data_IF_973632882677
#
_entry.id   IF_973632882677
#
_cell.length_a   1.000
_cell.length_b   1.000
_cell.length_c   1.000
_cell.angle_alpha   90.00
_cell.angle_beta   90.00
_cell.angle_gamma   90.00
#
_symmetry.space_group_name_H-M   'P 1'
#
loop_
_entity.id
_entity.type
_entity.pdbx_description
1 polymer ?
#
# COMPACT_ATOMS: atom_id res chain seq x y z
N UNK A 1 -21.91 0.97 1.81
CA UNK A 1 -22.38 1.84 0.82
C UNK A 1 -22.01 3.01 1.01
N UNK A 2 -22.12 3.96 -0.55
CA UNK A 2 -21.48 4.99 -0.45
C UNK A 2 -23.12 5.40 -1.38
N UNK A 3 -23.69 6.61 -0.83
CA UNK A 3 -24.84 7.25 -1.02
C UNK A 3 -25.08 7.78 -2.27
N UNK A 4 -24.07 7.52 -3.46
CA UNK A 4 -23.83 7.51 -4.30
C UNK A 4 -23.77 6.98 -5.58
N UNK A 5 -23.33 6.13 -5.21
CA UNK A 5 -23.33 4.50 -6.30
C UNK A 5 -24.17 3.81 -6.27
N UNK A 6 -24.33 2.73 -7.35
CA UNK A 6 -25.31 1.92 -7.28
C UNK A 6 -24.59 0.57 -7.89
N UNK A 7 -24.61 -0.49 -7.48
CA UNK A 7 -24.05 -1.50 -7.75
C UNK A 7 -24.59 -2.54 -9.06
N UNK A 8 -24.55 -1.85 -10.10
CA UNK A 8 -25.20 -2.30 -11.59
C UNK A 8 -25.06 -4.42 -11.63
N UNK A 9 -23.55 -4.37 -11.08
CA UNK A 9 -22.83 -6.17 -11.70
C UNK A 9 -22.10 -6.59 -10.77
N UNK A 10 -21.58 -7.85 -10.95
CA UNK A 10 -20.52 -8.07 -10.34
C UNK A 10 -20.31 -9.50 -10.64
N UNK A 11 -19.22 -10.08 -10.97
CA UNK A 11 -18.52 -11.10 -11.50
C UNK A 11 -17.49 -11.74 -10.42
N UNK A 12 -17.46 -13.61 -10.75
CA UNK A 12 -16.71 -14.14 -9.49
C UNK A 12 -16.73 -15.21 -10.71
N UNK A 13 -15.89 -15.78 -11.39
CA UNK A 13 -16.01 -16.96 -11.61
C UNK A 13 -15.76 -18.13 -10.75
N UNK A 14 -15.09 -18.22 -9.85
CA UNK A 14 -15.18 -19.11 -8.67
C UNK A 14 -16.13 -18.89 -6.98
N UNK A 15 -16.69 -18.34 -7.12
CA UNK A 15 -17.52 -18.07 -5.96
C UNK A 15 -18.63 -19.44 -5.62
N UNK A 16 -18.03 -19.92 -4.45
CA UNK A 16 -19.18 -20.77 -3.93
C UNK A 16 -20.97 -20.44 -3.88
N UNK A 17 -21.40 -20.86 -3.95
CA UNK A 17 -22.74 -21.04 -4.23
C UNK A 17 -23.20 -20.00 -2.64
N UNK A 18 -23.05 -20.14 -1.45
CA UNK A 18 -23.34 -19.36 -0.77
C UNK A 18 -22.74 -17.86 -0.73
N UNK A 19 -21.37 -17.72 -1.27
CA UNK A 19 -20.84 -16.58 -1.77
C UNK A 19 -21.86 -15.51 -2.51
N UNK A 20 -22.35 -16.31 -3.49
CA UNK A 20 -23.01 -15.91 -4.45
C UNK A 20 -24.67 -15.57 -3.82
N UNK A 21 -25.41 -16.55 -3.45
CA UNK A 21 -26.78 -16.13 -2.69
C UNK A 21 -26.46 -14.79 -1.56
N UNK A 22 -24.95 -14.71 -0.78
CA UNK A 22 -25.04 -13.50 -0.13
C UNK A 22 -25.01 -12.26 -0.83
N UNK A 23 -24.24 -12.03 -1.76
CA UNK A 23 -24.14 -11.19 -2.78
C UNK A 23 -25.45 -10.72 -3.78
N UNK A 24 -26.04 -11.69 -4.11
CA UNK A 24 -27.70 -11.63 -5.01
C UNK A 24 -28.60 -10.87 -3.65
N UNK A 25 -28.26 -11.14 -2.22
CA UNK A 25 -29.18 -10.83 -1.40
C UNK A 25 -28.90 -9.18 -0.75
N UNK A 26 -27.59 -9.08 -1.11
CA UNK A 26 -26.92 -7.68 -0.48
C UNK A 26 -26.74 -6.74 -1.60
N UNK A 27 -27.26 -7.17 -2.88
CA UNK A 27 -27.44 -5.88 -4.10
C UNK A 27 -28.59 -6.89 -5.13
N UNK A 28 -29.74 -6.98 -4.34
CA UNK A 28 -30.82 -7.42 -5.44
C UNK A 28 -30.97 -6.81 -6.97
N UNK A 29 -30.53 -5.20 -7.21
CA UNK A 29 -30.81 -5.07 -8.29
C UNK A 29 -29.50 -5.54 -9.26
N UNK A 30 -28.26 -6.08 -8.57
CA UNK A 30 -27.50 -6.31 -10.00
C UNK A 30 -27.27 -7.93 -10.43
N UNK A 31 -26.53 -7.58 -11.56
CA UNK A 31 -26.13 -8.70 -12.45
C UNK A 31 -25.44 -9.14 -12.08
N UNK A 32 -25.87 -10.94 -12.16
CA UNK A 32 -24.33 -11.60 -11.56
C UNK A 32 -24.17 -12.63 -12.91
N UNK A 33 -22.53 -12.55 -12.91
CA UNK A 33 -21.79 -13.06 -13.98
C UNK A 33 -20.90 -14.04 -13.60
N UNK A 34 -20.30 -14.75 -14.28
CA UNK A 34 -19.24 -15.83 -14.02
C UNK A 34 -18.01 -15.06 -15.10
N UNK A 35 -17.77 -14.29 -15.70
CA UNK A 35 -17.08 -13.32 -16.90
C UNK A 35 -17.66 -11.90 -16.55
N UNK A 36 -16.36 -11.30 -15.93
CA UNK A 36 -15.91 -9.94 -15.92
C UNK A 36 -16.14 -9.48 -17.22
N UNK A 37 -15.31 -9.79 -18.06
CA UNK A 37 -15.18 -9.23 -19.64
C UNK A 37 -17.38 -9.11 -19.74
N UNK A 38 -17.78 -10.27 -19.59
CA UNK A 38 -19.15 -10.02 -20.07
C UNK A 38 -20.15 -9.22 -19.45
N UNK A 39 -19.38 -9.14 -18.01
CA UNK A 39 -20.38 -8.11 -17.16
C UNK A 39 -19.93 -6.92 -17.64
N UNK A 40 -18.46 -6.35 -17.81
CA UNK A 40 -18.55 -4.63 -18.08
C UNK A 40 -19.41 -4.69 -19.82
N UNK A 41 -19.23 -5.73 -21.05
CA UNK A 41 -20.15 -5.28 -21.82
C UNK A 41 -20.79 -4.49 -21.69
N UNK A 42 -22.03 -5.81 -20.78
CA UNK A 42 -23.36 -5.57 -20.46
C UNK A 42 -23.74 -4.34 -19.68
N UNK A 43 -23.00 -4.23 -18.50
CA UNK A 43 -23.43 -3.14 -17.44
C UNK A 43 -22.72 -1.83 -17.85
N UNK A 44 -22.03 -1.62 -18.80
CA UNK A 44 -20.66 -0.41 -19.07
C UNK A 44 -21.07 0.62 -17.54
N UNK A 45 -20.10 -0.29 -16.49
CA UNK A 45 -20.03 0.29 -15.32
C UNK A 45 -19.31 1.72 -15.49
N UNK A 46 -19.75 3.15 -14.72
CA UNK A 46 -18.93 4.44 -14.25
C UNK A 46 -17.74 3.69 -13.71
N UNK A 47 -17.88 3.22 -12.44
CA UNK A 47 -16.79 2.66 -11.68
C UNK A 47 -16.49 1.10 -11.54
N UNK A 48 -15.30 0.95 -11.97
CA UNK A 48 -15.05 -0.66 -11.39
C UNK A 48 -14.24 -1.56 -10.42
N UNK A 49 -14.74 -2.22 -9.21
CA UNK A 49 -14.12 -2.54 -8.15
C UNK A 49 -13.23 -3.93 -8.57
N UNK A 50 -12.10 -3.67 -8.71
CA UNK A 50 -10.64 -4.43 -9.36
C UNK A 50 -10.59 -5.22 -8.30
N UNK A 51 -11.13 -6.16 -7.37
CA UNK A 51 -10.99 -7.44 -6.13
C UNK A 51 -10.39 -8.35 -6.04
N UNK A 52 -9.76 -8.65 -7.17
CA UNK A 52 -8.88 -10.51 -7.07
C UNK A 52 -7.60 -10.41 -6.27
N UNK A 53 -7.49 -11.45 -5.51
CA UNK A 53 -6.27 -11.61 -4.53
C UNK A 53 -5.12 -11.71 -5.41
N UNK A 54 -5.30 -12.25 -6.07
CA UNK A 54 -4.02 -12.51 -7.78
C UNK A 54 -3.96 -11.25 -8.44
N UNK A 55 -2.65 -10.69 -7.85
CA UNK A 55 -2.12 -9.22 -8.74
C UNK A 55 -2.05 -9.46 -10.51
N UNK A 56 -1.88 -10.65 -10.86
CA UNK A 56 -1.42 -11.27 -12.21
C UNK A 56 -3.06 -10.57 -13.20
N UNK A 57 -3.76 -10.85 -12.76
CA UNK A 57 -5.41 -10.40 -13.25
C UNK A 57 -5.66 -8.77 -12.90
N UNK A 58 -4.75 -8.03 -12.77
CA UNK A 58 -4.93 -6.56 -12.19
C UNK A 58 -4.76 -5.64 -13.41
N UNK A 59 -4.04 -5.81 -13.96
CA UNK A 59 -3.63 -5.34 -15.47
C UNK A 59 -4.73 -5.74 -16.43
N UNK A 60 -5.13 -6.79 -16.76
CA UNK A 60 -6.00 -7.12 -17.75
C UNK A 60 -7.57 -6.52 -17.78
N UNK A 61 -7.19 -6.58 -16.41
CA UNK A 61 -9.52 -5.75 -15.72
C UNK A 61 -9.06 -4.62 -15.57
N UNK A 62 -8.25 -3.82 -15.31
CA UNK A 62 -7.82 -2.41 -15.72
C UNK A 62 -8.16 -2.04 -17.52
N UNK A 63 -7.30 -2.70 -18.06
CA UNK A 63 -7.80 -2.54 -19.58
C UNK A 63 -8.80 -2.94 -19.95
N UNK A 64 -9.82 -4.11 -19.67
CA UNK A 64 -10.97 -4.23 -20.30
C UNK A 64 -11.77 -3.27 -19.27
N UNK A 65 -12.08 -2.81 -18.42
CA UNK A 65 -13.32 -1.80 -17.84
C UNK A 65 -12.60 -0.09 -18.48
N UNK A 66 -11.04 -0.19 -19.17
CA UNK A 66 -11.31 1.40 -19.89
C UNK A 66 -11.30 1.03 -20.79
N UNK A 67 -11.44 -0.12 -21.79
CA UNK A 67 -12.17 -0.37 -23.05
C UNK A 67 -13.40 -0.27 -23.23
N UNK A 68 -14.42 -0.38 -22.28
CA UNK A 68 -15.98 -0.12 -22.22
C UNK A 68 -15.96 1.16 -21.73
N UNK A 69 -15.29 2.21 -21.36
CA UNK A 69 -15.61 3.60 -21.00
C UNK A 69 -15.72 3.75 -19.46
N UNK A 70 -15.38 3.02 -18.48
CA UNK A 70 -15.05 2.91 -17.51
C UNK A 70 -14.64 4.61 -17.02
N UNK A 71 -14.61 5.21 -15.81
CA UNK A 71 -14.03 6.42 -15.68
C UNK A 71 -13.08 6.60 -14.35
N UNK A 72 -13.99 5.17 -13.84
CA UNK A 72 -12.75 4.92 -12.19
C UNK A 72 -12.25 3.88 -11.62
N UNK A 73 -11.35 3.50 -11.48
CA UNK A 73 -11.18 1.68 -10.80
C UNK A 73 -11.05 2.01 -9.30
N UNK A 74 -11.59 1.07 -8.64
CA UNK A 74 -11.03 0.96 -7.12
C UNK A 74 -10.76 -0.38 -7.26
N UNK A 75 -9.71 -0.35 -6.68
CA UNK A 75 -8.13 -2.22 -6.82
C UNK A 75 -7.50 -2.08 -5.77
N UNK A 76 -7.58 -3.60 -5.70
CA UNK A 76 -6.70 -3.94 -4.79
C UNK A 76 -5.45 -3.74 -4.75
N UNK A 77 -4.83 -3.98 -3.51
CA UNK A 77 -3.59 -3.77 -3.62
C UNK A 77 -3.36 -5.69 -3.41
N UNK A 78 -1.70 -5.85 -4.01
CA UNK A 78 -0.59 -4.54 -4.27
C UNK A 78 -1.27 -4.18 -5.56
N UNK A 79 -0.83 -3.50 -6.18
CA UNK A 79 -1.08 -2.65 -7.16
C UNK A 79 -0.89 -3.71 -8.46
N UNK A 80 0.46 -3.88 -9.60
CA UNK A 80 0.72 -4.93 -10.25
C UNK A 80 2.02 -5.07 -10.06
N UNK A 81 2.41 -6.58 -10.80
CA UNK A 81 3.24 -7.14 -10.49
C UNK A 81 5.36 -6.50 -10.98
N UNK A 82 4.91 -5.35 -11.77
CA UNK A 82 6.51 -4.76 -12.49
C UNK A 82 5.64 -3.39 -13.09
N UNK A 83 7.02 -2.64 -13.79
CA UNK A 83 6.89 -1.35 -13.83
C UNK A 83 6.17 -1.51 -15.58
N UNK A 84 5.94 -2.50 -16.23
CA UNK A 84 5.72 -2.09 -17.28
C UNK A 84 4.31 -1.93 -16.90
N UNK A 85 3.46 -3.16 -16.39
CA UNK A 85 2.07 -3.03 -15.87
C UNK A 85 1.85 -1.77 -15.24
N UNK A 86 2.57 -1.52 -14.51
CA UNK A 86 2.67 0.32 -13.76
C UNK A 86 2.53 1.29 -14.85
N UNK A 87 2.91 1.03 -15.43
CA UNK A 87 3.46 2.45 -16.76
C UNK A 87 2.28 2.09 -17.39
N UNK A 88 1.69 1.31 -18.14
CA UNK A 88 0.58 1.06 -18.66
C UNK A 88 -0.61 2.01 -18.06
N UNK A 89 -1.14 1.65 -16.91
CA UNK A 89 -2.07 1.69 -16.24
C UNK A 89 -1.93 3.43 -15.92
N UNK A 90 -0.88 3.89 -15.31
CA UNK A 90 -0.84 5.29 -15.50
C UNK A 90 -0.61 5.95 -17.09
N UNK A 91 -0.61 5.57 -18.23
CA UNK A 91 -0.62 6.18 -19.04
C UNK A 91 -2.25 6.00 -19.34
N UNK A 92 -3.15 5.28 -19.27
CA UNK A 92 -4.23 5.13 -19.32
C UNK A 92 -5.00 6.08 -18.35
N UNK A 93 -4.60 6.17 -17.05
CA UNK A 93 -5.17 7.49 -16.44
C UNK A 93 -4.91 9.14 -17.25
N UNK A 94 -3.54 9.16 -17.98
CA UNK A 94 -3.62 10.24 -18.84
C UNK A 94 -3.60 10.50 -20.31
N UNK A 95 -4.27 9.42 -20.50
CA UNK A 95 -4.37 9.46 -22.30
C UNK A 95 -5.93 9.34 -21.69
N UNK A 96 -6.83 8.79 -21.23
CA UNK A 96 -8.12 8.18 -21.07
C UNK A 96 -8.92 9.43 -19.89
N UNK A 97 -8.15 10.16 -18.89
CA UNK A 97 -8.98 10.92 -17.95
C UNK A 97 -9.35 9.53 -16.88
N UNK A 98 -9.06 8.32 -17.06
CA UNK A 98 -9.22 7.22 -16.18
C UNK A 98 -8.55 7.66 -14.35
N UNK A 99 -9.39 7.32 -13.44
CA UNK A 99 -8.88 7.55 -12.51
C UNK A 99 -9.15 6.25 -11.44
N UNK A 100 -7.69 6.12 -11.09
CA UNK A 100 -7.13 4.77 -10.40
C UNK A 100 -6.95 5.15 -8.80
N UNK A 101 -8.08 4.51 -7.74
CA UNK A 101 -7.78 4.24 -6.81
C UNK A 101 -7.27 3.34 -6.37
N UNK A 102 -6.37 3.12 -4.93
CA UNK A 102 -5.64 1.61 -4.48
C UNK A 102 -5.69 1.53 -3.21
N UNK A 103 -6.62 0.09 -2.73
CA UNK A 103 -7.14 -0.16 -1.29
C UNK A 103 -6.04 -0.27 -0.43
N UNK A 104 -5.20 0.81 -0.09
CA UNK A 104 -3.98 1.54 0.79
C UNK A 104 -5.07 2.16 2.07
N UNK A 105 -6.20 1.98 2.37
CA UNK A 105 -6.76 2.45 3.03
C UNK A 105 -6.32 2.83 4.24
N UNK A 106 -5.44 3.08 4.74
CA UNK A 106 -4.26 3.10 6.34
C UNK A 106 -3.85 4.38 5.40
N UNK A 107 -3.58 4.74 4.32
CA UNK A 107 -3.40 6.14 3.99
C UNK A 107 -4.36 7.80 3.63
N UNK A 108 -5.77 6.84 4.01
CA UNK A 108 -6.62 8.07 4.20
C UNK A 108 -7.27 7.95 5.68
N UNK A 109 -6.51 7.61 6.68
CA UNK A 109 -7.15 7.80 7.80
C UNK A 109 -6.68 9.21 7.95
N UNK A 110 -7.37 10.28 8.62
CA UNK A 110 -7.67 11.77 8.92
C UNK A 110 -6.22 12.28 9.42
N UNK A 111 -5.93 11.39 10.57
CA UNK A 111 -4.80 11.68 11.31
C UNK A 111 -3.71 11.53 10.74
N UNK A 112 -3.49 10.64 9.63
CA UNK A 112 -2.34 10.66 8.90
C UNK A 112 -1.97 12.47 8.09
N UNK A 113 -3.18 12.79 8.05
CA UNK A 113 -2.84 14.30 7.44
C UNK A 113 -1.91 15.32 8.82
N UNK A 114 -2.84 15.43 10.32
CA UNK A 114 -2.76 16.02 11.01
C UNK A 114 -0.96 15.80 11.31
N UNK A 115 -0.70 14.37 11.48
CA UNK A 115 0.72 14.11 11.39
C UNK A 115 1.81 14.70 10.37
N UNK A 116 1.63 14.69 9.24
CA UNK A 116 2.02 15.65 8.34
C UNK A 116 1.94 17.14 8.65
N UNK A 117 1.14 17.70 9.14
CA UNK A 117 1.25 19.10 9.52
C UNK A 117 2.32 19.53 10.61
N UNK A 118 1.88 18.43 12.03
CA UNK A 118 2.46 18.79 12.76
C UNK A 118 3.87 18.22 12.95
N UNK A 119 4.26 17.84 11.82
CA UNK A 119 5.66 17.77 11.28
C UNK A 119 6.28 18.92 10.27
N UNK A 120 5.38 19.51 9.46
CA UNK A 120 5.60 20.67 9.15
C UNK A 120 5.94 21.17 9.66
N UNK A 121 5.46 21.64 10.79
CA UNK A 121 5.17 22.90 12.13
C UNK A 121 6.18 23.00 13.06
N UNK A 122 7.15 21.04 12.71
CA UNK A 122 7.98 21.31 13.46
C UNK A 122 7.80 20.74 15.21
N UNK A 123 6.13 20.65 15.35
CA UNK A 123 5.86 19.95 16.88
C UNK A 123 6.41 18.85 17.48
N UNK A 124 7.13 17.92 16.44
CA UNK A 124 8.25 17.17 16.81
C UNK A 124 9.59 16.90 17.08
N UNK A 125 9.65 18.50 16.49
CA UNK A 125 11.94 18.33 16.43
C UNK A 125 11.66 18.20 14.68
N UNK A 126 12.83 17.52 14.54
CA UNK A 126 13.16 17.63 12.74
C UNK A 126 13.41 16.19 13.19
N UNK A 127 12.52 15.38 12.09
CA UNK A 127 12.35 13.92 11.79
C UNK A 127 14.18 13.53 11.23
N UNK A 128 14.56 12.58 11.86
CA UNK A 128 15.78 12.12 11.58
C UNK A 128 15.42 11.03 11.03
N UNK A 129 14.93 10.03 11.42
CA UNK A 129 14.83 8.69 10.25
C UNK A 129 13.51 8.27 10.13
N UNK A 130 13.00 7.90 9.50
CA UNK A 130 11.86 6.83 9.50
C UNK A 130 11.96 4.95 9.35
N UNK A 131 11.36 3.74 10.35
CA UNK A 131 11.27 2.50 10.19
C UNK A 131 10.02 2.15 10.01
N UNK A 132 9.75 1.34 8.84
CA UNK A 132 8.70 0.64 8.56
C UNK A 132 9.16 -0.98 8.86
N UNK A 133 8.18 -1.74 9.20
CA UNK A 133 8.27 -2.78 9.51
C UNK A 133 7.02 -3.99 9.67
N UNK A 134 7.41 -5.08 8.55
CA UNK A 134 6.42 -5.74 8.21
C UNK A 134 5.90 -6.33 9.32
N UNK A 135 4.75 -7.55 8.50
CA UNK A 135 4.02 -7.94 9.47
C UNK A 135 4.59 -9.53 10.53
N UNK A 136 5.55 -9.55 9.85
CA UNK A 136 6.42 -10.81 9.82
C UNK A 136 5.84 -12.26 10.14
N UNK A 137 4.88 -12.43 9.56
CA UNK A 137 3.90 -13.52 10.09
C UNK A 137 4.86 -15.14 9.10
N UNK A 138 3.70 -15.71 8.34
CA UNK A 138 4.16 -16.64 7.89
C UNK A 138 4.80 -16.24 6.28
N UNK A 139 4.37 -15.01 5.82
CA UNK A 139 4.88 -14.17 4.82
C UNK A 139 6.08 -13.45 4.95
N UNK A 140 6.55 -13.13 6.00
CA UNK A 140 7.59 -12.40 6.25
C UNK A 140 9.16 -13.00 4.75
N UNK A 141 9.56 -11.43 5.47
CA UNK A 141 10.53 -11.16 4.12
C UNK A 141 9.90 -10.45 2.46
N UNK A 142 10.79 -11.18 1.32
CA UNK A 142 9.87 -10.92 0.13
C UNK A 142 8.53 -10.56 -0.03
N UNK A 143 7.66 -11.74 0.37
CA UNK A 143 6.34 -11.42 0.12
C UNK A 143 5.36 -10.81 1.10
N UNK A 144 5.99 -10.57 1.97
CA UNK A 144 5.89 -9.44 3.00
C UNK A 144 5.75 -8.18 2.62
N UNK A 145 6.92 -7.62 1.85
CA UNK A 145 7.34 -6.29 1.45
C UNK A 145 6.09 -6.11 0.02
N UNK A 146 6.05 -7.26 -0.54
CA UNK A 146 4.95 -6.92 -1.78
C UNK A 146 3.42 -6.78 -1.00
N UNK A 147 3.20 -7.63 0.20
CA UNK A 147 1.56 -7.77 0.80
C UNK A 147 1.67 -6.84 1.11
N UNK A 148 1.96 -6.98 2.65
CA UNK A 148 1.81 -6.31 3.79
C UNK A 148 2.94 -4.57 3.51
N UNK A 149 3.66 -4.48 3.20
CA UNK A 149 4.87 -3.73 3.27
C UNK A 149 4.39 -2.36 2.19
N UNK A 150 3.86 -2.98 1.11
CA UNK A 150 2.89 -1.86 0.51
C UNK A 150 2.59 -0.58 0.93
N UNK A 151 1.77 -1.34 2.02
CA UNK A 151 0.97 -0.58 3.17
C UNK A 151 1.55 0.31 3.44
N UNK A 152 2.71 0.27 3.79
CA UNK A 152 3.79 1.08 4.64
C UNK A 152 4.13 1.72 3.58
N UNK A 153 5.12 1.43 2.63
CA UNK A 153 5.99 2.10 1.73
C UNK A 153 5.06 3.13 0.60
N UNK A 154 3.61 3.10 0.74
CA UNK A 154 2.83 4.02 -0.74
C UNK A 154 2.43 5.42 0.62
N UNK A 155 2.69 5.01 2.17
CA UNK A 155 2.52 6.33 3.52
C UNK A 155 4.08 6.92 2.94
N UNK A 156 5.30 6.51 3.01
CA UNK A 156 6.58 7.16 3.06
C UNK A 156 6.61 8.27 2.19
N UNK A 157 6.40 8.62 1.15
CA UNK A 157 6.08 9.51 0.30
C UNK A 157 5.79 10.87 1.03
N UNK A 158 4.92 10.85 1.46
CA UNK A 158 3.70 11.55 2.35
C UNK A 158 4.53 12.88 3.60
N UNK A 159 5.79 11.93 4.04
CA UNK A 159 6.38 12.66 5.45
C UNK A 159 7.83 13.02 4.64
N UNK A 160 8.35 11.91 3.67
CA UNK A 160 9.54 12.13 3.09
C UNK A 160 9.86 12.30 2.01
N UNK A 161 8.96 12.89 0.70
CA UNK A 161 9.09 12.97 -0.35
C UNK A 161 9.25 11.47 -1.62
N UNK A 162 9.37 11.89 -2.44
CA UNK A 162 10.02 10.55 -3.54
C UNK A 162 11.23 10.04 -2.83
N UNK A 163 11.06 8.24 -3.51
CA UNK A 163 12.23 7.93 -3.18
C UNK A 163 13.27 8.50 -4.22
N UNK A 164 14.90 8.43 -3.82
CA UNK A 164 15.80 8.31 -4.96
C UNK A 164 17.05 7.58 -5.11
N UNK A 165 16.93 6.38 -4.23
CA UNK A 165 17.91 5.27 -4.52
C UNK A 165 17.21 4.57 -3.24
N UNK A 166 17.89 3.19 -3.49
CA UNK A 166 17.62 2.02 -2.62
C UNK A 166 18.72 1.15 -2.69
N UNK A 167 19.07 0.83 -1.13
CA UNK A 167 20.03 -0.43 -0.56
C UNK A 167 19.79 -1.26 -0.43
N UNK A 168 19.35 -2.66 -0.84
CA UNK A 168 18.73 -3.72 -0.30
C UNK A 168 19.51 -4.70 -0.34
N UNK A 169 18.73 -6.22 0.48
CA UNK A 169 19.63 -7.55 0.51
C UNK A 169 18.27 -8.55 0.98
N UNK A 170 18.24 -9.23 0.15
CA UNK A 170 17.47 -10.34 0.70
C UNK A 170 18.15 -12.07 1.49
N UNK A 171 17.38 -11.92 2.13
CA UNK A 171 18.25 -13.65 2.83
C UNK A 171 17.22 -15.23 2.99
N UNK A 172 18.00 -16.16 2.39
CA UNK A 172 17.66 -17.31 3.30
C UNK A 172 17.79 -17.87 4.03
N UNK A 173 17.03 -18.46 5.37
CA UNK A 173 17.91 -18.57 6.23
C UNK A 173 19.34 -17.81 6.97
N UNK A 174 19.58 -16.59 7.23
CA UNK A 174 20.31 -16.41 7.45
C UNK A 174 21.69 -16.06 6.30
N UNK A 175 21.74 -16.49 5.18
CA UNK A 175 22.10 -16.45 4.01
C UNK A 175 21.77 -15.55 2.67
N UNK A 176 22.67 -14.75 2.24
CA UNK A 176 22.07 -14.27 0.81
C UNK A 176 21.37 -15.26 -0.15
N UNK A 177 20.03 -14.60 -0.98
CA UNK A 177 19.65 -15.52 -1.80
C UNK A 177 20.02 -15.80 -2.85
N UNK A 178 19.78 -16.71 -3.40
CA UNK A 178 20.81 -17.27 -4.78
C UNK A 178 19.71 -17.66 -5.55
N UNK A 179 20.15 -17.90 -7.01
CA UNK A 179 19.31 -18.54 -7.81
C UNK A 179 18.08 -19.78 -7.65
N UNK A 180 19.01 -20.76 -6.74
CA UNK A 180 18.34 -21.57 -6.08
C UNK A 180 17.22 -21.40 -5.31
N UNK A 181 17.22 -20.80 -4.65
CA UNK A 181 16.24 -20.12 -3.71
C UNK A 181 15.06 -19.14 -4.34
N UNK A 182 15.39 -19.02 -5.23
CA UNK A 182 14.15 -18.04 -6.35
C UNK A 182 12.95 -18.96 -7.06
N UNK A 183 11.57 -18.94 -7.04
CA UNK A 183 10.80 -19.96 -7.26
C UNK A 183 9.11 -19.07 -7.33
N UNK A 184 8.12 -18.98 -8.14
CA UNK A 184 7.16 -18.46 -8.30
C UNK A 184 6.54 -18.31 -6.51
N UNK A 185 6.37 -16.83 -6.57
CA UNK A 185 5.28 -16.77 -5.27
C UNK A 185 4.29 -16.09 -5.50
N UNK A 186 3.54 -16.89 -4.01
CA UNK A 186 2.42 -16.55 -3.74
C UNK A 186 1.43 -15.80 -4.26
N UNK A 187 -0.07 -15.35 -4.46
CA UNK A 187 -0.82 -14.35 -4.90
C UNK A 187 -0.30 -13.69 -6.09
N UNK A 188 0.28 -14.48 -7.39
CA UNK A 188 0.75 -14.03 -8.82
C UNK A 188 1.20 -12.91 -8.63
N UNK A 189 2.37 -13.03 -7.83
CA UNK A 189 3.32 -11.68 -7.99
C UNK A 189 4.21 -12.23 -8.64
N UNK A 190 4.64 -13.31 -8.86
CA UNK A 190 5.73 -13.60 -10.08
C UNK A 190 6.92 -14.00 -8.87
N UNK A 191 7.59 -14.09 -9.70
CA UNK A 191 9.10 -14.46 -8.47
C UNK A 191 9.72 -13.64 -7.41
N UNK A 192 9.77 -14.73 -6.42
CA UNK A 192 10.30 -14.52 -4.94
C UNK A 192 11.17 -15.39 -4.55
N UNK A 193 12.27 -15.23 -3.52
CA UNK A 193 13.36 -15.41 -2.66
C UNK A 193 13.67 -14.82 -1.53
N UNK A 194 13.54 -15.92 -0.45
CA UNK A 194 13.84 -15.50 0.69
C UNK A 194 13.20 -15.62 1.78
N UNK A 195 13.38 -15.59 2.99
CA UNK A 195 12.40 -15.06 4.09
C UNK A 195 13.11 -14.01 5.40
N UNK A 196 13.64 -13.39 4.60
CA UNK A 196 13.86 -12.25 5.42
C UNK A 196 14.29 -11.06 4.17
N UNK A 197 14.30 -9.87 4.53
CA UNK A 197 14.33 -8.61 3.77
C UNK A 197 14.77 -7.48 4.59
N UNK A 198 15.83 -6.49 4.02
CA UNK A 198 16.34 -5.18 5.07
C UNK A 198 16.44 -4.51 4.10
N UNK A 199 16.56 -3.25 3.92
CA UNK A 199 16.30 -2.33 3.03
C UNK A 199 16.78 -1.07 3.48
N UNK A 200 17.43 0.16 2.43
CA UNK A 200 17.30 1.47 3.09
C UNK A 200 16.82 2.28 1.90
N UNK A 201 16.26 2.92 2.05
CA UNK A 201 15.54 3.99 0.82
C UNK A 201 16.47 5.52 0.92
N UNK A 202 16.99 5.94 0.56
CA UNK A 202 17.34 7.71 0.37
C UNK A 202 16.07 8.09 -0.37
N UNK A 203 15.55 8.85 0.21
CA UNK A 203 14.29 10.22 0.22
C UNK A 203 14.69 11.40 0.06
N UNK A 204 13.89 11.97 -0.88
CA UNK A 204 14.30 13.43 -1.11
C UNK A 204 14.51 14.61 -0.45
N UNK A 205 13.96 14.04 0.62
CA UNK A 205 14.34 14.96 1.88
C UNK A 205 15.67 14.86 2.96
N UNK A 206 16.06 13.89 2.14
CA UNK A 206 17.58 13.66 2.83
C UNK A 206 17.52 12.42 4.07
N UNK A 207 16.36 12.51 4.39
CA UNK A 207 16.01 11.70 5.84
C UNK A 207 15.92 9.50 5.32
N UNK A 208 16.73 8.81 5.61
CA UNK A 208 16.56 7.82 5.64
C UNK A 208 14.98 7.22 5.72
N UNK A 209 14.96 6.25 5.37
CA UNK A 209 14.14 5.40 5.49
C UNK A 209 14.27 3.55 5.41
N UNK A 210 13.93 2.91 6.41
CA UNK A 210 14.60 1.79 6.74
C UNK A 210 13.13 0.82 6.72
N UNK A 211 12.98 -0.81 6.14
CA UNK A 211 12.56 -1.26 5.75
C UNK A 211 12.99 -3.08 6.39
N UNK A 212 12.59 -3.24 6.84
CA UNK A 212 12.65 -4.88 7.38
C UNK A 212 11.09 -5.77 7.46
N UNK A 213 11.92 -6.84 6.96
CA UNK A 213 10.76 -7.98 7.51
C UNK A 213 11.60 -9.19 7.63
N UNK A 214 11.16 -10.10 8.26
CA UNK A 214 11.67 -11.40 8.73
C UNK A 214 10.76 -12.39 9.01
N UNK A 215 10.76 -13.45 8.56
CA UNK A 215 9.75 -14.37 8.37
C UNK A 215 9.29 -15.05 9.98
N UNK A 216 8.23 -14.98 10.61
CA UNK A 216 7.94 -15.57 11.83
C UNK A 216 8.41 -14.57 13.31
N UNK A 217 8.45 -13.72 13.07
CA UNK A 217 9.90 -12.60 13.61
C UNK A 217 8.05 -11.93 14.40
N UNK A 218 7.33 -12.01 14.01
CA UNK A 218 6.11 -11.09 13.96
C UNK A 218 4.97 -12.17 14.98
N UNK A 219 4.83 -11.23 16.36
CA UNK A 219 3.63 -11.76 17.03
C UNK A 219 2.03 -10.89 16.40
N UNK A 220 0.77 -11.70 16.95
CA UNK A 220 -0.11 -10.70 17.11
C UNK A 220 -0.06 -9.50 17.12
N UNK A 221 -0.41 -8.76 15.88
CA UNK A 221 -0.58 -7.33 16.25
C UNK A 221 0.71 -6.59 16.99
N UNK A 222 1.90 -6.63 16.92
CA UNK A 222 3.34 -6.43 16.82
C UNK A 222 3.77 -5.97 15.81
N UNK A 223 4.05 -4.66 15.60
CA UNK A 223 5.54 -4.28 14.60
C UNK A 223 4.94 -4.07 13.31
N UNK A 224 3.83 -4.53 12.42
CA UNK A 224 3.28 -3.60 11.37
C UNK A 224 2.99 -2.68 11.49
N UNK A 225 3.71 -1.54 10.82
CA UNK A 225 3.58 -0.27 10.68
C UNK A 225 5.19 0.62 10.38
N UNK A 226 5.30 1.95 10.63
CA UNK A 226 6.46 3.35 10.28
C UNK A 226 6.60 3.68 11.57
N UNK A 227 7.45 3.77 12.64
CA UNK A 227 7.81 5.11 13.40
C UNK A 227 8.67 6.09 12.93
N UNK A 228 7.93 6.94 12.38
CA UNK A 228 9.11 8.39 12.78
C UNK A 228 9.71 8.37 13.53
N UNK A 229 10.80 9.19 13.62
CA UNK A 229 11.95 8.86 14.57
C UNK A 229 12.03 10.87 14.84
N UNK A 230 11.46 11.50 15.68
CA UNK A 230 11.93 12.81 15.70
C UNK A 230 12.67 13.31 16.45
N UNK A 231 13.41 14.53 16.77
CA UNK A 231 14.32 15.15 17.70
C UNK A 231 13.39 15.04 19.00
N UNK A 232 12.31 15.47 19.39
CA UNK A 232 11.43 15.57 20.64
C UNK A 232 10.46 14.42 20.29
N UNK A 233 10.12 13.44 20.00
CA UNK A 233 8.88 12.55 19.55
C UNK A 233 9.27 11.08 19.00
N UNK A 234 8.49 10.02 19.19
CA UNK A 234 8.52 9.01 18.24
C UNK A 234 7.34 8.79 17.94
N UNK A 235 6.62 9.02 16.55
CA UNK A 235 5.69 9.00 16.20
C UNK A 235 5.29 7.71 15.67
N UNK A 236 4.19 6.33 15.94
CA UNK A 236 4.49 5.11 15.36
C UNK A 236 2.81 4.89 14.55
N UNK A 237 2.55 4.46 13.70
CA UNK A 237 1.52 3.99 13.12
C UNK A 237 1.64 2.28 13.05
N UNK A 238 0.43 2.09 13.37
CA UNK A 238 0.14 0.59 13.33
C UNK A 238 -1.04 0.31 12.29
N UNK A 239 -0.20 -0.65 11.59
CA UNK A 239 -1.18 -0.64 10.00
C UNK A 239 -2.47 -1.30 10.80
N UNK A 240 -3.66 -1.41 10.33
CA UNK A 240 -4.83 -1.86 10.95
C UNK A 240 -5.44 -1.77 12.66
N UNK A 241 -4.57 -1.14 13.14
CA UNK A 241 -4.70 -0.97 14.28
C UNK A 241 -5.88 0.08 14.89
N UNK A 242 -6.40 0.33 16.15
CA UNK A 242 -7.23 1.46 17.02
C UNK A 242 -6.62 1.46 18.29
N UNK A 243 -6.08 2.57 18.40
CA UNK A 243 -5.55 4.00 17.64
C UNK A 243 -4.24 3.66 16.47
N UNK A 244 -4.76 3.85 15.43
CA UNK A 244 -3.55 3.67 14.21
C UNK A 244 -2.39 4.28 14.43
N UNK A 245 -2.12 5.84 15.19
CA UNK A 245 -1.40 6.32 15.96
C UNK A 245 -0.72 6.36 16.68
N UNK A 246 0.09 6.13 17.74
CA UNK A 246 0.43 6.75 18.54
C UNK A 246 1.42 7.38 18.58
N UNK A 247 2.00 8.59 20.09
CA UNK A 247 3.39 9.15 19.79
C UNK A 247 3.50 8.89 21.56
N UNK A 248 4.79 8.84 21.17
CA UNK A 248 5.30 9.25 22.68
C UNK A 248 6.76 10.48 22.69
N UNK A 249 6.43 11.21 24.00
CA UNK A 249 7.21 12.57 23.55
C UNK A 249 8.68 11.97 24.47
N UNK A 250 9.74 13.17 24.07
CA UNK A 250 10.98 13.02 24.44
C UNK A 250 11.95 12.86 23.43
N UNK A 251 12.86 12.52 23.57
CA UNK A 251 14.09 12.31 22.92
C UNK A 251 14.69 10.86 22.99
N UNK A 252 14.64 10.66 21.46
CA UNK A 252 14.67 8.92 21.37
C UNK A 252 16.08 8.05 21.75
N UNK A 253 17.15 9.10 21.34
CA UNK A 253 18.49 8.63 21.88
C UNK A 253 19.32 8.99 23.21
N UNK A 254 18.10 9.71 23.85
CA UNK A 254 18.39 10.06 24.90
C UNK A 254 18.05 8.57 26.40
N UNK A 255 18.47 8.63 27.36
CA UNK A 255 18.59 7.81 28.39
C UNK A 255 17.39 8.29 29.01
N UNK A 256 16.54 8.12 29.26
CA UNK A 256 15.22 9.48 30.13
C UNK A 256 15.37 8.58 31.81
N UNK A 257 14.79 9.44 32.71
CA UNK A 257 14.87 8.84 34.20
C UNK A 257 13.11 8.40 34.13
N UNK A 258 12.70 8.67 33.71
CA UNK A 258 11.48 8.26 33.70
C UNK A 258 10.85 8.33 32.06
N UNK A 259 10.06 7.00 31.77
CA UNK A 259 9.85 6.85 30.58
C UNK A 259 8.47 6.89 30.23
N UNK A 260 8.55 7.94 29.38
CA UNK A 260 7.26 8.79 28.64
C UNK A 260 6.04 7.23 28.35
N UNK A 261 5.09 7.54 28.62
CA UNK A 261 4.19 6.22 28.09
C UNK A 261 3.74 6.78 26.23
N UNK A 262 3.31 5.56 25.27
CA UNK A 262 2.94 5.77 24.44
C UNK A 262 1.18 6.81 24.59
N UNK A 263 0.89 7.52 23.64
CA UNK A 263 -0.55 8.19 23.69
C UNK A 263 -0.83 8.24 22.35
N UNK A 264 -2.03 8.11 22.58
CA UNK A 264 -3.15 8.01 21.52
C UNK A 264 -2.79 9.09 20.67
N UNK A 265 -2.94 9.13 19.27
CA UNK A 265 -2.93 10.59 18.30
C UNK A 265 -3.89 10.07 17.33
N UNK A 266 -5.12 11.20 17.32
CA UNK A 266 -6.29 10.96 16.57
C UNK A 266 -6.09 11.91 15.69
N UNK A 267 -7.20 12.26 14.80
CA UNK A 267 -7.39 13.75 13.85
C UNK A 267 -7.48 14.47 14.48
N UNK A 268 -7.92 14.70 16.08
CA UNK A 268 -8.02 15.70 17.32
C UNK A 268 -6.86 16.17 17.40
N UNK A 269 -5.68 15.08 16.85
CA UNK A 269 -4.24 15.41 17.72
C UNK A 269 -3.42 14.50 18.76
N UNK A 270 -3.10 14.54 19.40
CA UNK A 270 -2.14 13.86 20.48
C UNK A 270 -3.31 14.24 21.76
N UNK A 271 -3.45 12.86 22.47
CA UNK A 271 -4.39 12.97 23.43
C UNK A 271 -5.52 13.21 23.69
N UNK A 272 -6.16 13.46 22.18
CA UNK A 272 -7.67 14.07 22.23
C UNK A 272 -8.05 13.09 21.81
N UNK A 273 -9.31 12.69 21.77
CA UNK A 273 -10.40 11.25 21.64
C UNK A 273 -10.46 12.03 19.99
N UNK A 274 -10.84 10.94 19.29
CA UNK A 274 -11.57 10.98 17.83
C UNK A 274 -12.50 11.40 17.72
N UNK A 275 -12.42 12.51 16.99
CA UNK A 275 -13.93 13.45 16.84
C UNK A 275 -14.51 12.90 15.54
N UNK A 276 -13.96 12.47 14.63
CA UNK A 276 -14.89 11.64 13.63
C UNK A 276 -16.11 10.18 14.28
N UNK A 277 -16.83 10.32 14.35
CA UNK A 277 -17.52 9.21 14.39
C UNK A 277 -17.65 7.83 13.50
N UNK A 278 -17.69 6.59 13.75
CA UNK A 278 -17.55 5.69 13.10
C UNK A 278 -16.00 5.16 12.47
N UNK A 279 -15.05 6.12 12.42
CA UNK A 279 -14.05 6.48 11.96
C UNK A 279 -13.55 4.79 11.71
N UNK A 280 -13.52 3.97 12.37
CA UNK A 280 -13.32 2.82 12.01
C UNK A 280 -14.33 2.13 10.57
N UNK A 281 -15.44 2.35 10.48
CA UNK A 281 -16.38 2.04 9.28
C UNK A 281 -15.69 3.19 8.10
N UNK A 282 -15.09 4.41 8.82
CA UNK A 282 -14.54 5.30 7.78
C UNK A 282 -13.36 4.59 6.62
N UNK A 283 -12.46 4.35 7.11
CA UNK A 283 -11.17 3.89 6.91
C UNK A 283 -11.12 2.38 6.51
N UNK A 284 -11.47 1.05 7.59
CA UNK A 284 -11.72 -0.21 7.61
C UNK A 284 -12.41 -0.66 6.18
N UNK A 285 -13.93 0.20 6.42
CA UNK A 285 -15.08 0.02 5.38
C UNK A 285 -14.34 0.49 3.93
N UNK A 286 -13.87 1.14 3.98
CA UNK A 286 -13.14 1.59 2.42
C UNK A 286 -13.84 2.41 2.14
N UNK A 287 -14.64 3.40 2.88
CA UNK A 287 -15.64 4.32 2.63
C UNK A 287 -14.73 5.68 2.31
N UNK A 288 -13.94 5.91 2.75
CA UNK A 288 -12.92 7.54 2.67
C UNK A 288 -12.37 7.57 1.10
N UNK A 289 -11.79 5.93 1.12
CA UNK A 289 -11.14 5.93 -0.61
C UNK A 289 -11.62 5.58 -1.82
N UNK A 290 -13.27 5.17 -1.48
CA UNK A 290 -14.45 5.24 -2.57
C UNK A 290 -14.57 6.59 -2.47
N UNK A 291 -15.14 7.30 -1.41
CA UNK A 291 -15.75 8.82 -1.43
C UNK A 291 -14.56 9.57 -2.46
N UNK A 292 -13.45 9.38 -1.96
CA UNK A 292 -12.00 10.03 -2.92
C UNK A 292 -11.42 10.00 -4.74
N UNK A 293 -11.82 8.68 -4.99
CA UNK A 293 -11.92 8.40 -6.06
C UNK A 293 -13.30 8.78 -6.98
N UNK A 294 -14.71 9.18 -6.56
CA UNK A 294 -15.77 9.70 -6.78
C UNK A 294 -15.62 10.95 -6.95
N UNK A 295 -14.63 11.81 -6.06
CA UNK A 295 -14.91 13.08 -5.97
C UNK A 295 -13.63 13.47 -6.94
N UNK A 296 -12.89 12.33 -6.89
CA UNK A 296 -11.34 13.01 -8.01
C UNK A 296 -11.86 12.68 -9.65
N UNK A 297 -12.79 11.83 -9.87
CA UNK A 297 -13.76 11.76 -10.95
C UNK A 297 -14.46 12.94 -11.48
N UNK A 298 -15.16 13.39 -10.36
CA UNK A 298 -15.66 14.82 -10.99
C UNK A 298 -15.64 16.00 -10.70
N UNK A 299 -13.82 16.28 -10.07
CA UNK A 299 -13.09 17.45 -9.61
C UNK A 299 -12.09 17.10 -11.18
N UNK A 300 -11.73 16.13 -11.59
CA UNK A 300 -10.96 15.93 -12.64
C UNK A 300 -9.21 16.06 -12.09
N UNK A 301 -9.38 14.88 -10.65
CA UNK A 301 -7.94 15.04 -9.72
C UNK A 301 -7.47 14.11 -9.97
N UNK A 302 -6.29 13.45 -9.24
CA UNK A 302 -6.06 12.35 -8.99
C UNK A 302 -6.36 11.81 -7.53
N UNK A 303 -6.63 10.83 -7.16
CA UNK A 303 -7.58 10.38 -6.16
C UNK A 303 -5.96 10.28 -5.11
N UNK A 304 -5.88 10.22 -3.68
CA UNK A 304 -4.84 10.20 -2.69
C UNK A 304 -4.58 9.03 -2.90
N UNK A 305 -4.22 8.06 -2.99
CA UNK A 305 -3.75 6.71 -3.35
C UNK A 305 -3.94 6.56 -4.65
N UNK A 306 -3.42 7.33 -5.75
CA UNK A 306 -3.29 6.65 -7.34
C UNK A 306 -2.11 6.25 -7.64
N UNK A 307 -2.76 5.59 -9.53
CA UNK A 307 -2.23 5.10 -10.34
C UNK A 307 -0.69 5.34 -10.41
N UNK A 308 -0.18 6.59 -9.75
CA UNK A 308 1.45 6.84 -9.48
C UNK A 308 1.59 6.49 -8.63
N UNK A 309 0.83 6.85 -7.25
CA UNK A 309 1.59 6.46 -5.79
C UNK A 309 1.83 4.84 -6.09
N UNK A 310 0.82 3.68 -6.57
CA UNK A 310 0.75 2.33 -6.59
C UNK A 310 1.80 1.92 -7.38
N UNK A 311 2.73 2.81 -8.54
CA UNK A 311 3.69 2.75 -9.56
C UNK A 311 4.51 2.83 -8.40
N UNK A 312 4.83 4.35 -7.70
CA UNK A 312 5.95 3.77 -6.98
C UNK A 312 6.49 3.21 -5.81
N UNK A 313 5.07 2.39 -5.30
CA UNK A 313 5.21 1.71 -4.32
C UNK A 313 6.08 0.07 -5.16
N UNK A 314 5.46 0.18 -6.22
CA UNK A 314 5.83 -1.06 -6.98
C UNK A 314 7.73 -0.96 -7.43
N UNK A 315 7.79 0.44 -7.95
CA UNK A 315 9.30 0.44 -8.14
C UNK A 315 10.77 0.55 -6.28
N UNK A 316 9.78 0.88 -5.56
CA UNK A 316 10.68 0.88 -4.42
C UNK A 316 10.76 -0.49 -3.96
N UNK A 317 9.07 -1.53 -4.33
CA UNK A 317 9.54 -2.95 -3.93
C UNK A 317 10.94 -3.60 -4.83
N UNK A 318 10.68 -3.42 -6.18
CA UNK A 318 11.26 -3.82 -7.30
C UNK A 318 13.26 -3.63 -6.88
N UNK A 319 13.49 -1.87 -6.38
CA UNK A 319 14.48 -1.73 -5.84
C UNK A 319 15.48 -2.44 -5.18
N UNK A 320 14.51 -2.71 -4.28
CA UNK A 320 15.35 -3.80 -3.10
C UNK A 320 15.52 -4.96 -4.30
N UNK A 321 14.88 -5.86 -5.15
CA UNK A 321 15.22 -6.96 -5.27
C UNK A 321 16.42 -6.64 -6.56
N UNK A 322 16.49 -5.09 -7.16
CA UNK A 322 17.37 -4.77 -8.16
C UNK A 322 18.68 -4.54 -7.33
N UNK A 323 18.78 -3.70 -6.10
CA UNK A 323 19.63 -3.69 -5.15
C UNK A 323 20.62 -5.52 -5.02
N UNK A 324 19.75 -6.40 -4.64
CA UNK A 324 20.11 -7.46 -3.49
C UNK A 324 20.53 -8.28 -5.70
N UNK A 325 19.68 -8.16 -6.56
CA UNK A 325 20.67 -8.60 -7.29
C UNK A 325 22.64 -8.52 -7.82
N UNK A 326 22.72 -7.32 -7.48
CA UNK A 326 23.93 -6.45 -7.33
C UNK A 326 24.52 -6.52 -6.10
N UNK A 327 24.64 -7.70 -5.79
CA UNK A 327 24.88 -8.08 -4.59
C UNK A 327 25.06 -6.58 -3.01
N UNK A 328 23.59 -5.90 -3.16
CA UNK A 328 23.76 -4.61 -2.25
C UNK A 328 23.89 -3.80 -2.82
N UNK A 329 24.71 -3.31 -3.74
CA UNK A 329 24.97 -2.29 -4.40
C UNK A 329 23.73 -1.16 -4.41
N UNK A 330 23.92 0.39 -4.20
CA UNK A 330 23.09 1.14 -4.09
C UNK A 330 22.28 1.32 -5.23
N UNK A 331 21.18 1.36 -6.03
CA UNK A 331 20.28 1.38 -7.06
C UNK A 331 19.70 2.59 -6.78
N UNK A 332 19.71 3.56 -8.09
CA UNK A 332 19.09 4.72 -8.26
C UNK A 332 17.48 4.74 -9.29
N UNK A 333 16.65 5.50 -8.45
CA UNK A 333 15.27 5.89 -9.27
C UNK A 333 15.55 6.98 -9.94
N UNK A 334 14.45 7.00 -11.06
CA UNK A 334 13.44 5.83 -11.40
C UNK A 334 14.34 4.91 -11.58
N UNK A 335 14.42 3.00 -11.62
CA UNK A 335 14.25 2.15 -11.97
C UNK A 335 14.80 2.09 -14.22
N UNK A 336 15.97 1.33 -13.97
CA UNK A 336 16.46 1.13 -15.24
C UNK A 336 15.51 -0.25 -15.95
N UNK A 337 15.89 -1.35 -14.83
CA UNK A 337 14.87 -2.32 -14.67
C UNK A 337 13.63 -2.43 -14.68
N UNK A 338 12.78 -2.63 -15.44
CA UNK A 338 11.20 -3.01 -15.87
C UNK A 338 10.28 -4.04 -15.34
N UNK A 339 11.27 -4.96 -15.36
CA UNK A 339 10.61 -6.16 -14.90
C UNK A 339 11.04 -7.04 -13.42
N UNK A 340 10.87 -7.90 -13.11
CA UNK A 340 11.03 -8.56 -11.94
C UNK A 340 12.70 -9.14 -11.76
N UNK A 341 13.30 -8.27 -11.33
CA UNK A 341 14.95 -8.70 -11.44
C UNK A 341 15.60 -9.90 -10.89
N UNK A 342 14.84 -10.65 -9.91
CA UNK A 342 14.83 -12.29 -9.28
C UNK A 342 15.25 -12.87 -10.55
N UNK A 343 14.80 -12.85 -11.67
CA UNK A 343 14.56 -13.51 -12.84
C UNK A 343 16.07 -13.32 -13.25
N UNK A 344 17.15 -12.27 -13.01
CA UNK A 344 18.38 -12.41 -13.53
C UNK A 344 19.71 -12.93 -12.32
N UNK A 345 19.41 -13.21 -11.92
CA UNK A 345 20.32 -13.61 -10.52
C UNK A 345 20.76 -14.84 -11.25
#
# INVERSE_FOLDING_TARGET
>A
NIARTEVVGWADGGAKPEAVTAAVAKFPGAKCFTDYTRMLEETRPDIVAVCPRHVDQHSAMVHAAAKVGARGIYMEKPFVRDLVEADEIVALGRERGLRVALAHRNLYHPAVSVVREWLQAGRFGRLLEARARGKEDRRGGPLDLWVLGSHLLVMTPVFLGRPVACTGLLYQNGKPVVRGDVSEGDEGLGLMGGNAVHARFEMESGVPLYFDSVQGLGEKASGFGIQLVCSEAVVDFRADAEPMIQVRWGKPFRPVSEPSGWQPFTSGGAGVEEPLEDIRRLVAGHVLPAEDLLSAIEQQREPLCGAEAGRTTVEMILSVFESHRRAGERVTLPLQTRVNPLGQI
#
